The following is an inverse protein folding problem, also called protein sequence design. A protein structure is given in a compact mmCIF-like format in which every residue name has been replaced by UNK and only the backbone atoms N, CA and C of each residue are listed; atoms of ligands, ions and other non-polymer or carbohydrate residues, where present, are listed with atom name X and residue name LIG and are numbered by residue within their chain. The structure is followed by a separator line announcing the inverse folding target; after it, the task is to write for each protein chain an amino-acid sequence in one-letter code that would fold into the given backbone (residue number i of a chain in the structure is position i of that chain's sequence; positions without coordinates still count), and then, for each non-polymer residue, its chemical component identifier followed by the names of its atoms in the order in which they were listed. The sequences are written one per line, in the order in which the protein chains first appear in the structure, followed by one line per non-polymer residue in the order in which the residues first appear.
data_IF_838326761363
#
_entry.id   IF_838326761363
#
_cell.length_a   1.000
_cell.length_b   1.000
_cell.length_c   1.000
_cell.angle_alpha   90.00
_cell.angle_beta   90.00
_cell.angle_gamma   90.00
#
_symmetry.space_group_name_H-M   'P 1'
#
loop_
_entity.id
_entity.type
_entity.pdbx_description
1 polymer ?
#
# COMPACT_ATOMS: atom_id res chain seq x y z
N UNK A 1 0.14 2.50 7.81
CA UNK A 1 1.25 2.15 8.90
C UNK A 1 1.08 3.03 10.24
N UNK A 2 1.65 3.98 10.29
CA UNK A 2 1.62 4.78 11.15
C UNK A 2 0.19 5.22 11.85
N UNK A 3 -0.93 5.17 11.29
CA UNK A 3 -1.73 5.70 12.16
C UNK A 3 -2.30 3.68 12.46
N UNK A 4 -1.72 2.89 12.02
CA UNK A 4 -2.52 1.56 12.86
C UNK A 4 -1.22 1.12 13.78
N UNK A 5 0.05 1.89 14.03
CA UNK A 5 0.98 1.86 14.95
C UNK A 5 0.49 2.53 15.99
N UNK A 6 0.29 4.20 16.03
CA UNK A 6 -0.73 4.72 16.97
C UNK A 6 -1.71 4.21 17.64
N UNK A 7 -2.56 3.58 16.58
CA UNK A 7 -3.82 3.00 17.56
C UNK A 7 -3.28 1.38 18.45
N UNK A 8 -2.65 0.44 18.01
CA UNK A 8 -2.26 -0.61 18.86
C UNK A 8 -1.50 -0.10 19.62
N UNK A 9 -0.50 1.09 19.98
CA UNK A 9 -0.21 1.83 21.64
C UNK A 9 -1.08 1.83 22.21
N UNK A 10 -1.89 2.44 22.02
CA UNK A 10 -3.16 3.35 22.73
C UNK A 10 -3.88 1.78 22.90
N UNK A 11 -4.11 1.18 22.58
CA UNK A 11 -4.71 -0.24 22.98
C UNK A 11 -4.38 -0.71 24.38
N UNK A 12 -5.20 -1.29 24.80
CA UNK A 12 -4.93 -2.38 25.97
C UNK A 12 -4.22 -3.68 25.64
N UNK A 13 -3.34 -4.83 26.08
CA UNK A 13 -2.84 -5.82 25.80
C UNK A 13 -3.85 -7.28 25.09
N UNK A 14 -4.86 -7.06 26.00
CA UNK A 14 -5.94 -7.74 25.29
C UNK A 14 -6.72 -7.40 24.18
N UNK A 15 -6.37 -6.46 24.01
CA UNK A 15 -7.28 -5.73 22.80
C UNK A 15 -6.53 -5.99 21.88
N UNK A 16 -4.94 -5.67 21.92
CA UNK A 16 -4.29 -6.41 20.95
C UNK A 16 -4.29 -7.53 20.33
N UNK A 17 -4.32 -8.42 21.54
CA UNK A 17 -4.51 -9.72 20.76
C UNK A 17 -5.47 -10.01 20.18
N UNK A 18 -6.57 -9.25 19.96
CA UNK A 18 -7.86 -9.67 19.21
C UNK A 18 -7.92 -9.00 17.55
N UNK A 19 -6.68 -7.98 17.47
CA UNK A 19 -6.15 -7.32 16.25
C UNK A 19 -5.76 -8.43 15.29
N UNK A 20 -6.02 -8.28 13.98
CA UNK A 20 -5.04 -9.14 12.99
C UNK A 20 -4.02 -8.75 12.72
N UNK A 21 -3.03 -9.31 12.78
CA UNK A 21 -1.51 -9.18 12.36
C UNK A 21 -1.14 -8.69 10.80
N UNK A 22 -0.58 -8.10 10.92
CA UNK A 22 -0.26 -7.64 9.41
C UNK A 22 1.67 -7.29 9.52
N UNK A 23 1.60 -7.73 7.93
CA UNK A 23 3.21 -7.64 7.69
C UNK A 23 3.19 -6.54 6.15
N UNK A 24 4.04 -5.64 6.23
CA UNK A 24 3.49 -4.72 5.02
C UNK A 24 4.95 -4.66 4.15
N UNK A 25 4.47 -5.34 3.12
CA UNK A 25 6.07 -5.43 2.60
C UNK A 25 6.43 -4.29 1.26
N UNK A 26 7.32 -3.24 1.72
CA UNK A 26 7.37 -2.64 0.39
C UNK A 26 8.64 -2.79 -0.52
N UNK A 27 8.24 -2.40 -1.92
CA UNK A 27 9.85 -2.69 -2.76
C UNK A 27 9.86 -2.07 -4.15
N UNK A 28 10.70 -1.52 -4.14
CA UNK A 28 10.87 -0.09 -5.05
C UNK A 28 12.62 0.19 -5.47
N UNK A 29 12.42 1.25 -6.39
CA UNK A 29 13.79 2.18 -6.56
C UNK A 29 13.75 3.42 -6.80
N UNK A 30 14.26 4.53 -6.44
CA UNK A 30 14.31 5.84 -6.74
C UNK A 30 14.98 6.48 -7.38
N UNK A 31 14.73 6.77 -8.50
CA UNK A 31 15.87 7.81 -9.52
C UNK A 31 16.46 8.89 -8.27
N UNK A 32 18.09 8.68 -9.18
CA UNK A 32 19.19 9.11 -8.32
C UNK A 32 18.97 10.96 -7.82
N UNK A 33 18.26 11.12 -8.90
CA UNK A 33 17.87 12.54 -8.51
C UNK A 33 16.28 12.90 -8.18
N UNK A 34 15.62 12.37 -7.55
CA UNK A 34 14.46 12.33 -7.23
C UNK A 34 14.61 12.11 -5.24
N UNK A 35 14.62 13.74 -5.00
CA UNK A 35 14.81 13.89 -3.73
C UNK A 35 13.67 13.22 -2.78
N UNK A 36 12.05 13.45 -2.87
CA UNK A 36 11.20 13.29 -2.18
C UNK A 36 11.33 11.64 -2.22
N UNK A 37 11.18 10.93 -3.65
CA UNK A 37 10.81 9.62 -3.59
C UNK A 37 12.24 9.21 -2.46
N UNK A 38 13.10 9.01 -2.64
CA UNK A 38 14.49 8.73 -1.59
C UNK A 38 14.12 9.29 -0.03
N UNK A 39 13.45 10.34 0.47
CA UNK A 39 12.69 10.93 1.36
C UNK A 39 11.66 10.06 1.72
N UNK A 40 10.72 9.56 1.07
CA UNK A 40 9.96 8.33 1.29
C UNK A 40 10.55 6.59 1.92
N UNK A 41 11.58 6.57 0.77
CA UNK A 41 12.05 5.81 1.23
C UNK A 41 12.54 5.33 2.47
N UNK A 42 13.81 7.02 2.36
CA UNK A 42 13.98 6.90 4.26
C UNK A 42 13.03 6.91 5.46
N UNK A 43 11.65 7.28 5.00
CA UNK A 43 10.64 7.26 5.97
C UNK A 43 10.39 5.76 6.27
N UNK A 44 10.01 4.82 5.07
CA UNK A 44 9.41 3.42 4.96
C UNK A 44 10.21 2.63 6.05
N UNK A 45 11.47 2.82 5.88
CA UNK A 45 12.73 2.25 6.69
C UNK A 45 13.42 3.01 8.04
N UNK A 46 12.79 4.05 8.30
CA UNK A 46 13.14 4.54 9.62
C UNK A 46 11.39 4.33 9.79
N UNK A 47 10.49 4.46 9.38
CA UNK A 47 9.54 3.66 10.53
C UNK A 47 9.36 2.34 10.52
N UNK A 48 10.20 1.92 10.08
CA UNK A 48 9.96 -0.20 10.15
C UNK A 48 11.17 -0.37 10.86
N UNK A 49 12.10 0.39 11.34
CA UNK A 49 13.00 0.32 12.50
C UNK A 49 12.24 0.13 13.36
N UNK A 50 11.63 1.53 13.60
CA UNK A 50 10.68 1.38 14.96
C UNK A 50 9.97 0.52 15.55
N UNK A 51 8.98 0.12 14.40
CA UNK A 51 8.18 -0.72 14.46
C UNK A 51 8.43 -2.35 15.12
N UNK A 52 9.74 -2.23 14.07
CA UNK A 52 9.93 -3.73 14.19
C UNK A 52 10.82 -3.96 15.39
N UNK A 53 11.10 -3.00 16.06
CA UNK A 53 11.97 -3.20 17.66
C UNK A 53 11.00 -2.92 18.67
N UNK A 54 9.95 -2.44 18.36
CA UNK A 54 8.93 -2.23 19.86
C UNK A 54 8.33 -3.55 20.07
N UNK A 55 8.38 -3.96 21.01
CA UNK A 55 7.60 -5.29 22.13
C UNK A 55 6.88 -5.13 22.03
N UNK A 56 5.75 -4.42 22.27
CA UNK A 56 4.44 -3.97 22.44
C UNK A 56 3.33 -4.16 21.30
N UNK A 57 4.60 -4.01 20.06
CA UNK A 57 3.33 -4.01 18.62
C UNK A 57 4.47 -5.08 17.48
N UNK A 58 4.80 -5.17 17.55
CA UNK A 58 5.95 -6.04 16.35
C UNK A 58 5.55 -7.27 16.37
N UNK A 59 4.31 -8.28 17.35
CA UNK A 59 3.85 -8.75 17.16
C UNK A 59 2.71 -8.67 15.90
N UNK A 60 2.33 -7.93 15.96
CA UNK A 60 1.01 -7.58 15.55
C UNK A 60 1.43 -6.37 13.67
N UNK A 61 2.15 -5.95 13.56
CA UNK A 61 2.61 -5.31 12.76
C UNK A 61 3.90 -5.26 12.30
N UNK A 62 4.44 -5.49 11.40
CA UNK A 62 5.78 -5.57 10.83
C UNK A 62 6.20 -4.73 9.66
N UNK A 63 7.07 -4.39 9.34
CA UNK A 63 7.39 -3.42 7.90
C UNK A 63 8.80 -3.46 7.54
N UNK A 64 8.53 -4.11 6.12
CA UNK A 64 9.88 -4.24 5.69
C UNK A 64 9.99 -3.28 4.29
N UNK A 65 11.25 -2.77 3.91
CA UNK A 65 11.45 -2.46 2.71
C UNK A 65 12.58 -3.39 1.92
N UNK A 66 12.10 -3.90 0.82
CA UNK A 66 12.94 -5.06 0.41
C UNK A 66 14.23 -4.41 -0.86
N UNK A 67 15.21 -4.29 -0.71
CA UNK A 67 16.25 -3.48 -1.41
C UNK A 67 16.09 -4.24 -2.71
N UNK A 68 16.64 -3.58 -3.79
CA UNK A 68 17.25 -3.96 -4.95
C UNK A 68 15.65 -4.97 -5.50
N UNK A 69 14.52 -3.96 -5.53
CA UNK A 69 13.37 -4.95 -6.17
C UNK A 69 13.76 -4.96 -7.75
N UNK A 70 13.83 -5.99 -7.77
CA UNK A 70 13.43 -6.97 -9.56
C UNK A 70 12.90 -7.79 -9.83
N UNK A 71 12.91 -8.89 -10.83
CA UNK A 71 12.65 -9.86 -11.74
C UNK A 71 12.21 -11.28 -10.57
N UNK A 72 13.27 -11.06 -10.46
CA UNK A 72 13.73 -12.11 -9.06
C UNK A 72 12.95 -12.19 -7.78
N UNK A 73 13.33 -11.23 -7.24
CA UNK A 73 12.34 -10.93 -5.69
C UNK A 73 10.90 -10.43 -6.04
N UNK A 74 10.08 -9.73 -7.44
CA UNK A 74 8.88 -10.20 -7.69
C UNK A 74 8.49 -11.45 -7.51
N UNK A 75 9.00 -12.56 -8.17
CA UNK A 75 8.72 -14.15 -8.57
C UNK A 75 8.63 -14.57 -7.22
N UNK A 76 9.26 -14.14 -5.74
CA UNK A 76 8.76 -14.64 -4.55
C UNK A 76 8.26 -13.80 -3.92
N UNK A 77 8.15 -12.49 -4.02
CA UNK A 77 6.64 -11.48 -3.53
C UNK A 77 5.43 -11.69 -4.11
N UNK A 78 5.24 -12.04 -5.36
CA UNK A 78 3.72 -11.77 -6.07
C UNK A 78 3.19 -12.83 -5.13
N UNK A 79 3.61 -14.25 -5.48
CA UNK A 79 2.69 -15.20 -5.03
C UNK A 79 2.76 -15.16 -3.82
N UNK A 80 3.52 -14.97 -2.54
CA UNK A 80 3.35 -14.71 -1.10
C UNK A 80 2.62 -13.61 -0.61
N UNK A 81 1.45 -12.89 -1.71
CA UNK A 81 0.95 -11.79 -1.32
C UNK A 81 -0.62 -12.10 -0.88
N UNK A 82 -1.41 -11.43 0.12
CA UNK A 82 -2.30 -11.63 0.12
C UNK A 82 -2.88 -10.62 -0.11
N UNK A 83 -2.63 -9.65 -0.16
CA UNK A 83 -3.40 -8.00 -0.44
C UNK A 83 -2.13 -6.99 -1.19
N UNK A 84 -2.59 -6.82 -2.65
CA UNK A 84 -1.42 -5.99 -3.15
C UNK A 84 -2.11 -4.52 -3.08
N UNK A 85 -1.45 -3.31 -3.12
CA UNK A 85 -1.76 -2.05 -3.04
C UNK A 85 -1.28 -1.09 -4.09
N UNK A 86 -2.56 -0.96 -4.82
CA UNK A 86 -2.50 -0.64 -5.85
C UNK A 86 -3.14 1.06 -5.89
N UNK A 87 -2.53 1.87 -5.13
CA UNK A 87 -3.21 3.21 -4.71
C UNK A 87 -2.89 4.25 -5.42
N UNK A 88 -2.54 5.01 -6.62
CA UNK A 88 -2.33 5.62 -7.38
C UNK A 88 -3.25 6.46 -7.22
N UNK A 89 -2.77 8.09 -7.47
CA UNK A 89 -3.87 8.92 -7.48
C UNK A 89 -5.03 9.04 -8.90
N UNK A 90 -6.75 8.70 -9.03
CA UNK A 90 -7.04 8.65 -9.83
C UNK A 90 -7.08 9.11 -10.96
N UNK A 91 -6.39 8.87 -12.47
CA UNK A 91 -6.11 9.46 -13.70
C UNK A 91 -4.40 9.74 -13.63
N UNK A 92 -3.83 8.67 -12.74
CA UNK A 92 -2.41 9.02 -13.06
C UNK A 92 -1.98 7.59 -13.61
N UNK A 93 -2.36 6.47 -13.28
CA UNK A 93 -1.76 5.39 -13.94
C UNK A 93 -2.34 4.66 -15.18
N UNK A 94 -1.78 4.54 -15.84
CA UNK A 94 -2.42 4.22 -17.33
C UNK A 94 -2.70 2.87 -17.37
N UNK A 95 -2.10 1.75 -16.80
CA UNK A 95 -2.80 0.41 -16.36
C UNK A 95 -1.93 -0.01 -15.55
N UNK A 96 -0.79 -0.86 -15.38
CA UNK A 96 -0.39 -1.27 -14.34
C UNK A 96 -0.32 -2.78 -14.90
N UNK A 97 1.05 -3.64 -14.77
CA UNK A 97 1.07 -5.06 -14.78
C UNK A 97 1.12 -5.83 -13.66
N UNK A 98 1.71 -5.30 -12.66
CA UNK A 98 1.77 -5.92 -11.40
C UNK A 98 0.59 -6.36 -11.24
N UNK A 99 -0.98 -5.36 -10.48
CA UNK A 99 -1.72 -5.73 -10.31
C UNK A 99 -2.76 -7.18 -10.92
N UNK A 100 -2.18 -7.29 -12.29
CA UNK A 100 -2.93 -8.51 -12.57
C UNK A 100 -2.16 -9.71 -12.63
N UNK A 101 -0.68 -9.47 -12.34
CA UNK A 101 0.23 -10.46 -11.51
C UNK A 101 -0.16 -10.82 -10.19
N UNK A 102 -0.74 -10.10 -9.18
CA UNK A 102 -1.19 -10.28 -8.03
C UNK A 102 -2.79 -10.94 -7.91
N UNK A 103 -3.33 -10.48 -8.86
CA UNK A 103 -4.55 -11.45 -9.10
C UNK A 103 -4.20 -12.99 -9.39
N UNK A 104 -3.33 -13.09 -10.66
CA UNK A 104 -3.45 -14.50 -11.19
C UNK A 104 -2.90 -15.25 -10.02
N UNK A 105 -2.24 -14.66 -8.66
CA UNK A 105 -1.45 -15.71 -8.26
C UNK A 105 -2.41 -15.12 -6.54
N UNK A 106 -4.15 -14.76 -7.10
CA UNK A 106 -4.68 -15.08 -6.12
C UNK A 106 -4.82 -14.21 -4.76
N UNK A 107 -3.62 -13.20 -4.91
CA UNK A 107 -3.95 -11.98 -3.93
C UNK A 107 -5.00 -11.01 -4.80
N UNK A 108 -5.27 -10.40 -3.51
CA UNK A 108 -6.49 -9.31 -3.24
C UNK A 108 -5.81 -7.78 -3.70
N UNK A 109 -7.01 -7.43 -4.34
CA UNK A 109 -6.51 -6.06 -4.66
C UNK A 109 -7.06 -4.84 -3.55
N UNK A 110 -6.20 -3.98 -3.12
CA UNK A 110 -6.73 -2.60 -2.20
C UNK A 110 -6.09 -1.32 -3.23
N UNK A 111 -7.49 -0.81 -3.97
CA UNK A 111 -6.89 0.05 -5.22
C UNK A 111 -7.72 1.40 -4.96
N UNK A 112 -7.69 2.55 -6.21
CA UNK A 112 -8.02 2.99 -6.28
C UNK A 112 -9.08 3.08 -7.80
N UNK A 113 -9.70 3.67 -8.58
CA UNK A 113 -10.08 3.50 -9.65
C UNK A 113 -9.76 4.07 -11.13
N UNK A 114 -8.63 3.61 -11.02
CA UNK A 114 -7.68 3.93 -11.82
C UNK A 114 -6.95 2.84 -12.57
N UNK A 115 -6.20 3.22 -14.16
CA UNK A 115 -5.58 2.09 -15.13
C UNK A 115 -6.07 0.66 -14.94
N UNK A 116 -5.54 0.13 -14.69
CA UNK A 116 -5.45 -1.93 -14.92
C UNK A 116 -6.51 -2.11 -13.70
N UNK A 117 -6.45 -1.60 -12.74
CA UNK A 117 -7.83 -1.78 -11.65
C UNK A 117 -9.29 -2.10 -11.66
N UNK A 118 -9.66 -0.98 -13.08
CA UNK A 118 -10.40 -0.55 -13.56
C UNK A 118 -10.97 -1.87 -14.15
N UNK A 119 -10.18 -2.43 -15.25
CA UNK A 119 -10.09 -3.85 -16.21
C UNK A 119 -10.59 -4.80 -15.03
N UNK A 120 -9.80 -4.80 -14.44
CA UNK A 120 -9.28 -6.24 -12.98
C UNK A 120 -11.05 -6.05 -12.66
N UNK A 121 -11.26 -5.03 -11.96
CA UNK A 121 -12.62 -5.36 -11.18
C UNK A 121 -13.73 -5.86 -11.90
N UNK A 122 -13.76 -5.09 -13.34
CA UNK A 122 -15.05 -5.73 -14.62
C UNK A 122 -14.58 -7.05 -14.14
N UNK A 123 -13.71 -8.01 -14.51
CA UNK A 123 -13.24 -9.41 -14.60
C UNK A 123 -13.75 -9.89 -13.52
N UNK A 124 -13.00 -9.63 -12.39
CA UNK A 124 -12.96 -10.39 -11.07
C UNK A 124 -14.70 -10.09 -10.35
N UNK A 125 -15.44 -8.87 -10.38
CA UNK A 125 -16.59 -8.49 -9.73
C UNK A 125 -16.55 -7.53 -8.61
N UNK A 126 -17.08 -6.82 -8.31
CA UNK A 126 -16.79 -5.66 -7.17
C UNK A 126 -17.07 -6.19 -6.05
N UNK A 127 -17.19 -7.42 -5.75
CA UNK A 127 -17.36 -7.75 -4.38
C UNK A 127 -16.22 -8.58 -4.21
N UNK A 128 -14.84 -8.61 -5.37
CA UNK A 128 -13.38 -9.36 -5.11
C UNK A 128 -12.87 -8.41 -5.02
N UNK A 129 -12.36 -7.04 -5.22
CA UNK A 129 -11.90 -5.79 -5.13
C UNK A 129 -12.31 -4.68 -4.07
N UNK A 130 -11.21 -4.35 -3.19
CA UNK A 130 -11.44 -3.57 -2.59
C UNK A 130 -11.11 -1.77 -3.26
N UNK A 131 -12.00 -1.57 -3.67
CA UNK A 131 -12.03 0.02 -4.25
C UNK A 131 -12.15 0.68 -3.45
N UNK A 132 -11.64 1.83 -3.39
CA UNK A 132 -11.85 3.90 -2.62
C UNK A 132 -11.27 4.45 -2.80
N UNK A 133 -11.27 5.62 -2.39
CA UNK A 133 -10.70 6.79 -3.01
C UNK A 133 -11.99 7.97 -3.85
N UNK A 134 -11.29 9.06 -4.60
CA UNK A 134 -11.94 9.75 -5.25
C UNK A 134 -11.74 9.06 -7.16
N UNK A 135 -13.19 9.83 -7.75
CA UNK A 135 -12.91 8.95 -9.15
C UNK A 135 -12.12 10.29 -9.77
N UNK A 136 -11.88 10.06 -11.30
CA UNK A 136 -10.85 10.91 -12.00
C UNK A 136 -11.58 12.27 -12.04
N UNK A 137 -12.73 12.41 -12.42
CA UNK A 137 -13.56 13.58 -12.46
C UNK A 137 -13.43 14.62 -11.36
N UNK A 138 -13.42 13.85 -10.45
CA UNK A 138 -13.51 14.60 -8.76
C UNK A 138 -11.85 14.74 -7.80
N UNK A 139 -10.61 14.39 -9.03
CA UNK A 139 -9.83 14.92 -8.33
C UNK A 139 -9.19 16.43 -8.85
N UNK A 140 -9.47 17.35 -9.56
CA UNK A 140 -8.91 18.20 -10.01
C UNK A 140 -10.07 19.48 -8.63
N UNK A 141 -11.58 18.81 -8.98
CA UNK A 141 -12.48 20.40 -8.12
C UNK A 141 -11.53 19.66 -6.44
N UNK A 142 -11.63 18.80 -5.72
CA UNK A 142 -10.87 18.22 -4.57
C UNK A 142 -9.04 19.11 -4.78
N UNK A 143 -8.35 19.49 -5.72
CA UNK A 143 -6.84 19.60 -5.57
C UNK A 143 -7.40 21.23 -5.28
N UNK A 144 -8.77 22.02 -5.93
CA UNK A 144 -8.86 23.43 -6.03
C UNK A 144 -9.17 23.43 -4.72
N UNK A 145 -10.18 22.67 -4.14
CA UNK A 145 -11.12 23.21 -2.54
C UNK A 145 -9.58 23.22 -1.97
N UNK A 146 -9.18 22.34 -1.42
CA UNK A 146 -7.40 22.17 -0.81
C UNK A 146 -6.79 23.50 -0.91
N UNK A 147 -6.21 23.93 -1.90
CA UNK A 147 -5.56 25.18 -2.70
C UNK A 147 -6.50 26.40 -1.74
N UNK A 148 -7.81 26.43 -1.96
CA UNK A 148 -8.45 27.74 -1.71
C UNK A 148 -8.98 27.26 0.16
N UNK A 149 -8.90 26.51 0.54
CA UNK A 149 -9.52 26.39 2.51
C UNK A 149 -11.03 26.51 2.49
N UNK A 150 -12.41 25.74 1.50
CA UNK A 150 -13.36 25.64 1.17
C UNK A 150 -13.78 24.45 2.13
#
# INVERSE_FOLDING_TARGET
VICRYNKLKRMSPSEREQEQPRVHVYGGKAAAAYAQAKNIIRLITGVGAVINNDPDVSKYLKVFFMPNYNVTLAEVLIPANDVSEHISTAGLEASGTSNMKFVMNGGLIIGTMDGANIEIREEVGDEQIFIFGLLTPDVPPAREALKYGQ
#
